data_IF_950596320607
#
_entry.id   IF_950596320607
#
_cell.length_a   1.000
_cell.length_b   1.000
_cell.length_c   1.000
_cell.angle_alpha   90.00
_cell.angle_beta   90.00
_cell.angle_gamma   90.00
#
_symmetry.space_group_name_H-M   'P 1'
#
loop_
_entity.id
_entity.type
_entity.pdbx_description
1 polymer ?
#
# COMPACT_ATOMS: atom_id res chain seq x y z
N UNK A 1 8.57 0.58 -14.17
CA UNK A 1 9.99 0.01 -13.13
C UNK A 1 9.65 -0.92 -12.64
N UNK A 2 10.19 -2.35 -12.62
CA UNK A 2 9.90 -3.56 -11.82
C UNK A 2 10.65 -3.28 -10.53
N UNK A 3 9.66 -3.48 -9.53
CA UNK A 3 10.16 -4.03 -8.06
C UNK A 3 9.66 -5.47 -7.85
N UNK A 4 11.12 -6.12 -8.25
CA UNK A 4 11.47 -7.39 -7.57
C UNK A 4 11.31 -7.41 -6.57
N UNK A 5 10.65 -7.95 -5.28
CA UNK A 5 10.31 -7.95 -4.39
C UNK A 5 11.25 -8.91 -3.74
N UNK A 6 11.38 -10.20 -3.97
CA UNK A 6 12.49 -11.20 -4.19
C UNK A 6 14.31 -10.95 -4.23
N UNK A 7 14.38 -10.09 -5.38
CA UNK A 7 15.64 -9.53 -5.02
C UNK A 7 16.02 -8.62 -4.22
N UNK A 8 14.92 -7.85 -3.30
CA UNK A 8 14.74 -6.43 -2.60
C UNK A 8 15.28 -7.58 -1.18
N UNK A 9 14.70 -8.65 -0.99
CA UNK A 9 14.79 -9.32 0.23
C UNK A 9 16.40 -10.14 0.23
N UNK A 10 17.22 -10.38 -1.05
CA UNK A 10 18.39 -11.12 -1.20
C UNK A 10 19.00 -10.06 -0.79
N UNK A 11 19.09 -8.94 -1.32
CA UNK A 11 19.77 -7.62 -1.25
C UNK A 11 20.25 -6.99 0.40
N UNK A 12 18.95 -6.99 0.80
CA UNK A 12 19.00 -6.31 1.88
C UNK A 12 18.01 -6.87 3.20
N UNK A 13 18.58 -8.14 3.42
CA UNK A 13 18.26 -9.01 4.04
C UNK A 13 17.41 -8.75 5.86
N UNK A 14 18.37 -8.01 6.76
CA UNK A 14 17.93 -7.35 7.84
C UNK A 14 17.09 -5.83 7.93
N UNK A 15 16.99 -5.34 6.54
CA UNK A 15 16.31 -3.82 6.16
C UNK A 15 14.58 -4.38 5.60
N UNK A 16 14.24 -5.39 5.41
CA UNK A 16 13.18 -5.85 4.89
C UNK A 16 11.98 -6.05 5.68
N UNK A 17 10.90 -6.11 5.77
CA UNK A 17 10.25 -6.73 6.38
C UNK A 17 9.01 -6.89 5.75
N UNK A 18 8.74 -8.45 5.33
CA UNK A 18 7.83 -9.31 4.42
C UNK A 18 6.52 -8.72 5.09
N UNK A 19 5.37 -8.49 4.20
CA UNK A 19 3.99 -8.70 4.83
C UNK A 19 3.88 -9.92 4.63
N UNK A 20 2.49 -10.71 5.15
CA UNK A 20 1.80 -11.72 5.23
C UNK A 20 1.04 -11.73 4.48
N UNK A 21 0.70 -12.67 3.23
CA UNK A 21 -0.09 -12.85 1.91
C UNK A 21 -1.66 -12.22 2.26
N UNK A 22 -2.02 -11.39 2.61
CA UNK A 22 -3.30 -10.76 2.79
C UNK A 22 -4.10 -9.83 1.87
N UNK A 23 -3.19 -9.49 0.84
CA UNK A 23 -3.61 -8.39 -0.50
C UNK A 23 -3.90 -9.03 -1.53
N UNK A 24 -4.76 -8.80 -2.21
CA UNK A 24 -4.90 -8.92 -3.34
C UNK A 24 -4.77 -7.67 -4.94
N UNK A 25 -4.24 -7.90 -5.71
CA UNK A 25 -4.20 -7.08 -6.96
C UNK A 25 -5.47 -6.62 -7.64
N UNK A 26 -5.44 -5.22 -7.51
CA UNK A 26 -6.79 -4.97 -8.39
C UNK A 26 -6.53 -3.91 -10.19
N UNK A 27 -5.44 -3.41 -9.83
CA UNK A 27 -4.98 -1.93 -10.50
C UNK A 27 -4.60 -2.44 -12.07
N UNK A 28 -3.89 -1.63 -12.60
CA UNK A 28 -3.35 -2.11 -13.88
C UNK A 28 -1.89 -1.96 -13.85
N UNK A 29 -1.33 -1.71 -12.71
CA UNK A 29 0.47 -1.71 -12.64
C UNK A 29 0.83 -2.76 -11.54
N UNK A 30 1.07 -4.06 -12.34
CA UNK A 30 1.62 -5.43 -11.40
C UNK A 30 3.19 -5.36 -10.52
N UNK A 31 3.52 -3.58 -10.53
CA UNK A 31 3.96 -3.77 -9.71
C UNK A 31 4.35 -2.20 -9.14
N UNK A 32 4.66 -1.88 -8.02
CA UNK A 32 4.78 -0.33 -7.64
C UNK A 32 5.65 -0.24 -6.32
N UNK A 33 6.10 0.97 -5.87
CA UNK A 33 6.78 1.15 -4.76
C UNK A 33 7.29 2.66 -4.31
N UNK A 34 7.15 3.24 -3.00
CA UNK A 34 7.66 4.59 -2.73
C UNK A 34 7.40 5.10 -1.46
N UNK A 35 7.59 5.75 -0.85
CA UNK A 35 7.03 6.22 0.49
C UNK A 35 5.90 5.78 0.94
N UNK A 36 5.58 5.25 2.10
CA UNK A 36 4.36 5.05 2.83
C UNK A 36 3.54 6.08 3.56
N UNK A 37 2.58 6.41 3.13
CA UNK A 37 2.01 6.98 3.97
C UNK A 37 0.37 6.69 4.34
N UNK A 38 0.30 6.52 5.68
CA UNK A 38 -1.13 5.82 6.15
C UNK A 38 -1.87 6.43 6.74
N UNK A 39 -3.58 5.63 6.42
CA UNK A 39 -4.41 6.17 7.48
C UNK A 39 -5.08 5.19 7.90
N UNK A 40 -5.59 5.42 8.86
CA UNK A 40 -6.89 4.69 9.72
C UNK A 40 -8.39 4.73 9.74
N UNK A 41 -9.25 4.07 8.81
CA UNK A 41 -10.30 4.64 9.13
C UNK A 41 -11.17 3.13 9.29
N UNK A 42 -12.76 3.40 9.21
CA UNK A 42 -13.56 2.18 9.64
C UNK A 42 -14.90 2.59 9.17
N UNK A 43 -15.14 1.86 8.07
CA UNK A 43 -16.14 2.26 7.01
C UNK A 43 -16.64 3.37 6.10
N UNK A 44 -15.98 4.31 6.33
CA UNK A 44 -16.02 5.85 6.00
C UNK A 44 -14.50 5.73 5.05
N UNK A 45 -14.92 6.71 3.72
CA UNK A 45 -13.90 6.82 3.10
C UNK A 45 -13.23 8.44 2.72
N UNK A 46 -13.93 9.36 3.75
CA UNK A 46 -13.68 10.29 3.57
C UNK A 46 -12.12 11.21 3.46
N UNK A 47 -11.66 10.67 4.56
CA UNK A 47 -9.90 10.98 5.08
C UNK A 47 -9.07 10.37 3.73
N UNK A 48 -9.51 9.16 2.76
CA UNK A 48 -9.10 8.55 1.99
C UNK A 48 -9.11 9.62 0.60
N UNK A 49 -10.12 10.21 0.21
CA UNK A 49 -10.74 11.02 -0.67
C UNK A 49 -9.66 12.42 -0.50
N UNK A 50 -9.55 12.54 0.84
CA UNK A 50 -8.60 13.91 0.69
C UNK A 50 -7.04 13.81 0.81
N UNK A 51 -6.87 12.74 1.52
CA UNK A 51 -5.60 12.04 1.05
C UNK A 51 -5.07 12.51 -0.16
N UNK A 52 -5.66 11.80 -1.01
CA UNK A 52 -6.07 11.38 -3.00
C UNK A 52 -5.59 12.79 -3.20
N UNK A 53 -6.44 13.85 -2.84
CA UNK A 53 -6.19 15.01 -3.43
C UNK A 53 -4.63 15.42 -3.09
N UNK A 54 -4.13 15.47 -2.34
CA UNK A 54 -2.56 16.04 -1.85
C UNK A 54 -1.78 15.37 -3.35
N UNK A 55 -1.01 15.99 -3.24
CA UNK A 55 0.40 15.68 -4.83
C UNK A 55 0.56 14.00 -3.73
N UNK A 56 0.54 13.20 -5.27
CA UNK A 56 1.07 11.82 -4.74
C UNK A 56 2.62 11.23 -5.25
N UNK A 57 2.65 12.18 -5.66
CA UNK A 57 4.01 11.93 -6.64
C UNK A 57 4.91 11.00 -5.52
N UNK A 58 5.97 9.76 -6.01
CA UNK A 58 6.52 8.49 -5.21
C UNK A 58 5.70 8.14 -3.59
N UNK A 59 4.69 8.22 -3.25
CA UNK A 59 3.90 7.97 -2.11
C UNK A 59 3.10 6.75 -2.42
N UNK A 60 3.21 5.80 -1.52
CA UNK A 60 1.99 4.68 -1.65
C UNK A 60 1.14 5.10 0.06
N UNK A 61 0.03 5.03 -0.71
CA UNK A 61 -1.09 4.87 0.52
C UNK A 61 -1.36 3.63 1.07
N UNK A 62 -1.21 3.42 2.37
CA UNK A 62 -1.64 2.12 3.01
C UNK A 62 -2.85 2.62 3.98
N UNK A 63 -4.11 1.68 3.70
CA UNK A 63 -5.01 1.89 4.30
C UNK A 63 -5.62 0.64 5.43
N UNK A 64 -5.59 1.08 6.70
CA UNK A 64 -6.64 0.28 7.92
C UNK A 64 -7.80 0.67 7.60
N UNK A 65 -8.48 -0.40 7.68
CA UNK A 65 -9.77 -0.38 7.63
C UNK A 65 -10.58 -1.08 8.34
N UNK A 66 -9.60 -1.89 9.28
CA UNK A 66 -9.72 -2.61 10.51
C UNK A 66 -10.49 -4.10 9.15
N UNK A 67 -10.04 -4.27 8.65
CA UNK A 67 -10.50 -5.44 7.60
C UNK A 67 -11.98 -5.69 6.96
N UNK A 68 -13.06 -4.83 7.24
CA UNK A 68 -13.97 -4.85 6.99
C UNK A 68 -14.37 -5.40 5.68
N UNK A 69 -14.92 -6.35 5.32
CA UNK A 69 -15.48 -6.50 3.74
C UNK A 69 -17.29 -5.91 3.63
N UNK A 70 -17.67 -4.87 4.66
CA UNK A 70 -18.94 -4.65 4.10
C UNK A 70 -19.17 -3.51 3.42
N UNK A 71 -18.08 -2.65 3.38
CA UNK A 71 -18.38 -1.22 2.05
C UNK A 71 -17.26 -1.05 1.37
N UNK A 72 -17.09 0.08 0.64
CA UNK A 72 -15.62 -0.05 -0.58
C UNK A 72 -15.47 1.51 0.01
#
# INVERSE_FOLDING_TARGET
MEYNTSELCDIYLDQVDVVEPMFSSYGGRSSFGGQITTIKCFEDNGLIATVLSEPGAGRVLLIDGGGSLRRA
#
